data_IF_828616540132
#
_entry.id   IF_828616540132
#
_cell.length_a   1.000
_cell.length_b   1.000
_cell.length_c   1.000
_cell.angle_alpha   90.00
_cell.angle_beta   90.00
_cell.angle_gamma   90.00
#
_symmetry.space_group_name_H-M   'P 1'
#
loop_
_entity.id
_entity.type
_entity.pdbx_description
1 polymer ?
#
# COMPACT_ATOMS: atom_id res chain seq x y z
N UNK A 1 -23.78 -18.34 -14.29
CA UNK A 1 -23.85 -17.15 -12.99
C UNK A 1 -24.25 -16.45 -13.92
N UNK A 2 -25.03 -15.32 -13.27
CA UNK A 2 -25.76 -13.98 -14.15
C UNK A 2 -25.00 -12.95 -14.81
N UNK A 3 -25.30 -13.02 -15.99
CA UNK A 3 -24.66 -11.64 -16.57
C UNK A 3 -24.90 -10.15 -15.50
N UNK A 4 -26.13 -10.13 -15.38
CA UNK A 4 -27.13 -9.32 -14.63
C UNK A 4 -26.05 -8.80 -13.34
N UNK A 5 -25.62 -10.13 -12.57
CA UNK A 5 -24.62 -9.97 -10.99
C UNK A 5 -23.34 -9.36 -11.89
N UNK A 6 -22.67 -9.04 -12.49
CA UNK A 6 -21.58 -8.92 -13.05
C UNK A 6 -22.05 -7.37 -13.68
N UNK A 7 -22.49 -7.17 -14.51
CA UNK A 7 -22.74 -5.55 -14.94
C UNK A 7 -23.33 -4.89 -13.70
N UNK A 8 -24.41 -5.42 -12.38
CA UNK A 8 -24.76 -4.62 -11.30
C UNK A 8 -23.12 -4.41 -10.27
N UNK A 9 -22.06 -5.08 -10.29
CA UNK A 9 -21.15 -5.24 -10.28
C UNK A 9 -20.08 -4.47 -10.58
N UNK A 10 -20.12 -4.08 -11.73
CA UNK A 10 -19.62 -3.15 -12.39
C UNK A 10 -19.88 -1.56 -12.49
N UNK A 11 -21.13 -1.35 -12.50
CA UNK A 11 -21.48 0.00 -12.38
C UNK A 11 -21.37 0.18 -10.98
N UNK A 12 -21.26 -0.58 -9.89
CA UNK A 12 -21.70 -0.53 -8.73
C UNK A 12 -19.95 -0.21 -7.98
N UNK A 13 -18.97 -0.70 -9.18
CA UNK A 13 -17.42 -0.32 -8.96
C UNK A 13 -17.54 1.45 -9.25
N UNK A 14 -17.97 1.44 -10.63
CA UNK A 14 -17.64 2.50 -11.41
C UNK A 14 -18.61 3.87 -10.29
N UNK A 15 -19.07 3.81 -10.12
CA UNK A 15 -19.91 4.68 -9.21
C UNK A 15 -19.44 4.89 -8.13
N UNK A 16 -18.75 4.18 -7.26
CA UNK A 16 -18.01 4.01 -6.12
C UNK A 16 -16.35 5.11 -6.24
N UNK A 17 -16.41 4.99 -7.55
CA UNK A 17 -14.88 5.65 -8.46
C UNK A 17 -15.74 7.21 -9.06
N UNK A 18 -16.78 7.62 -8.50
CA UNK A 18 -17.47 9.17 -9.20
C UNK A 18 -17.75 9.19 -10.69
N UNK A 19 -17.95 8.07 -10.87
CA UNK A 19 -18.16 7.83 -12.95
C UNK A 19 -19.71 7.82 -13.08
N UNK A 20 -20.42 8.30 -14.02
CA UNK A 20 -21.94 8.36 -13.78
C UNK A 20 -22.55 6.86 -14.23
N UNK A 21 -23.32 7.13 -13.73
CA UNK A 21 -24.11 5.33 -13.95
C UNK A 21 -24.79 4.86 -15.57
N UNK A 22 -24.81 5.91 -16.30
CA UNK A 22 -25.27 6.09 -17.63
C UNK A 22 -24.19 4.99 -18.22
N UNK A 23 -24.05 4.28 -18.16
CA UNK A 23 -22.89 3.72 -19.23
C UNK A 23 -23.60 2.64 -20.21
N UNK A 24 -23.06 2.68 -21.76
CA UNK A 24 -23.73 1.17 -22.53
C UNK A 24 -23.19 0.25 -21.97
N UNK A 25 -22.04 0.33 -22.04
CA UNK A 25 -21.09 -1.37 -21.62
C UNK A 25 -20.02 -1.01 -20.11
N UNK A 26 -21.26 -1.35 -19.11
CA UNK A 26 -20.08 -1.44 -17.77
C UNK A 26 -18.60 -1.74 -17.51
N UNK A 27 -18.90 -2.84 -18.10
CA UNK A 27 -17.94 -3.94 -18.05
C UNK A 27 -16.74 -3.47 -18.69
N UNK A 28 -16.92 -3.25 -19.78
CA UNK A 28 -15.85 -2.90 -20.71
C UNK A 28 -15.09 -1.56 -20.55
N UNK A 29 -15.61 -0.62 -19.67
CA UNK A 29 -15.08 0.49 -18.80
C UNK A 29 -14.68 0.33 -17.76
N UNK A 30 -15.17 -0.69 -16.47
CA UNK A 30 -14.65 -0.71 -15.25
C UNK A 30 -13.51 -2.10 -15.42
N UNK A 31 -13.22 -2.77 -16.18
CA UNK A 31 -12.06 -3.84 -16.13
C UNK A 31 -10.54 -3.01 -16.48
N UNK A 32 -10.65 -2.24 -17.61
CA UNK A 32 -9.38 -1.39 -17.69
C UNK A 32 -8.73 -0.98 -16.35
N UNK A 33 -9.84 0.01 -16.61
CA UNK A 33 -9.50 1.08 -15.09
C UNK A 33 -9.46 0.08 -13.56
N UNK A 34 -10.31 -1.12 -13.63
CA UNK A 34 -10.03 -1.85 -12.70
C UNK A 34 -8.14 -2.45 -12.58
N UNK A 35 -7.41 -3.11 -13.46
CA UNK A 35 -6.65 -3.64 -14.18
C UNK A 35 -5.56 -2.00 -14.00
N UNK A 36 -5.94 -0.90 -14.16
CA UNK A 36 -4.99 0.38 -13.90
C UNK A 36 -4.95 0.53 -12.28
N UNK A 37 -6.17 0.48 -11.62
CA UNK A 37 -5.55 1.37 -10.18
C UNK A 37 -5.23 -0.45 -9.62
N UNK A 38 -5.43 -1.33 -9.84
CA UNK A 38 -4.31 -2.48 -9.15
C UNK A 38 -2.75 -2.45 -9.15
N UNK A 39 -2.56 -2.14 -10.77
CA UNK A 39 -0.91 -1.89 -11.11
C UNK A 39 -0.76 -0.80 -10.53
N UNK A 40 -1.57 0.51 -9.88
CA UNK A 40 -1.10 1.54 -9.56
C UNK A 40 -0.40 1.40 -7.77
N UNK A 41 -1.77 0.63 -7.72
CA UNK A 41 -1.93 -0.09 -5.40
C UNK A 41 -0.55 -0.93 -5.64
N UNK A 42 0.12 -1.32 -6.48
CA UNK A 42 1.15 -2.77 -6.27
C UNK A 42 2.22 -1.71 -6.13
N UNK A 43 2.19 -0.57 -7.44
CA UNK A 43 3.43 0.20 -7.34
C UNK A 43 3.77 1.16 -5.97
N UNK A 44 2.72 1.69 -5.92
CA UNK A 44 2.65 2.39 -4.64
C UNK A 44 2.86 1.32 -3.40
N UNK A 45 2.33 0.83 -3.11
CA UNK A 45 2.71 -0.32 -1.99
C UNK A 45 4.26 -0.98 -2.14
N UNK A 46 4.81 -1.27 -3.35
CA UNK A 46 5.87 -1.49 -3.40
C UNK A 46 6.78 -0.98 -3.32
N UNK A 47 6.63 0.48 -3.45
CA UNK A 47 7.38 1.44 -3.02
C UNK A 47 7.60 1.98 -1.60
N UNK A 48 6.33 1.89 -0.95
CA UNK A 48 6.06 2.56 0.41
C UNK A 48 7.07 1.80 1.03
N UNK A 49 6.79 0.45 0.86
CA UNK A 49 7.53 -1.10 1.77
C UNK A 49 9.31 -0.82 1.57
N UNK A 50 9.51 -0.67 0.17
CA UNK A 50 10.89 -0.51 0.16
C UNK A 50 11.23 0.92 0.58
N UNK A 51 10.63 1.99 0.97
CA UNK A 51 11.20 3.13 1.17
C UNK A 51 11.53 2.74 3.04
N UNK A 52 10.07 2.38 3.71
CA UNK A 52 9.92 1.81 4.74
C UNK A 52 11.18 0.96 5.43
N UNK A 53 11.72 -0.11 4.03
CA UNK A 53 13.02 -0.76 4.98
C UNK A 53 14.06 0.11 4.76
N UNK A 54 14.45 1.23 3.75
CA UNK A 54 15.44 1.78 3.34
C UNK A 54 15.59 2.50 4.39
N UNK A 55 14.41 3.15 4.77
CA UNK A 55 14.77 4.33 6.58
C UNK A 55 14.52 3.43 7.73
N UNK A 56 14.20 2.02 7.69
CA UNK A 56 14.96 1.14 8.74
C UNK A 56 16.36 0.76 8.82
N UNK A 57 16.83 0.56 7.92
CA UNK A 57 18.27 0.13 7.40
C UNK A 57 18.81 1.59 7.53
N UNK A 58 18.97 2.78 7.23
CA UNK A 58 19.82 4.29 7.27
C UNK A 58 19.09 4.14 9.22
N UNK A 59 18.53 4.06 9.70
CA UNK A 59 17.97 4.31 11.16
C UNK A 59 18.98 3.29 11.84
N UNK A 60 18.82 2.28 11.69
CA UNK A 60 19.54 1.09 12.27
C UNK A 60 20.87 1.50 12.59
N UNK A 61 21.64 1.83 10.59
CA UNK A 61 23.15 2.23 10.64
C UNK A 61 23.42 3.73 11.43
N UNK A 62 22.50 4.28 11.49
CA UNK A 62 22.71 5.58 12.28
C UNK A 62 22.76 5.04 13.36
N UNK A 63 21.66 4.48 14.15
CA UNK A 63 22.00 4.26 15.69
C UNK A 63 23.55 3.17 16.05
N UNK A 64 23.72 2.01 15.40
CA UNK A 64 25.11 1.63 15.41
C UNK A 64 26.74 2.08 15.13
N UNK A 65 26.26 3.70 14.42
CA UNK A 65 27.73 4.40 14.41
C UNK A 65 27.50 5.51 15.31
N UNK A 66 26.20 5.53 15.84
CA UNK A 66 26.34 6.30 17.07
C UNK A 66 26.50 6.07 18.05
N UNK A 67 26.43 4.47 18.30
CA UNK A 67 27.06 3.60 19.11
C UNK A 67 28.64 3.40 19.24
N UNK A 68 28.60 3.35 18.40
CA UNK A 68 30.72 3.16 18.03
C UNK A 68 31.21 4.58 17.96
N UNK A 69 30.83 5.88 17.90
CA UNK A 69 31.29 7.21 17.95
C UNK A 69 32.11 7.55 19.04
N UNK A 70 31.57 6.65 20.23
CA UNK A 70 32.20 7.30 21.39
C UNK A 70 33.51 7.53 21.72
N UNK A 71 34.34 6.30 20.94
CA UNK A 71 35.88 6.51 21.12
C UNK A 71 36.86 8.05 20.95
N UNK A 72 36.02 9.24 20.53
CA UNK A 72 36.59 10.24 20.51
C UNK A 72 35.88 11.45 20.56
N UNK A 73 34.66 11.27 21.35
CA UNK A 73 33.60 12.46 21.75
C UNK A 73 33.39 12.22 23.49
N UNK A 74 33.21 13.57 23.75
CA UNK A 74 33.24 14.02 25.58
C UNK A 74 32.09 13.36 25.51
N UNK A 75 32.14 13.15 27.45
CA UNK A 75 31.43 12.31 28.18
C UNK A 75 29.72 13.06 28.12
N UNK A 76 29.09 14.38 27.81
CA UNK A 76 28.12 14.74 27.20
C UNK A 76 26.89 14.54 26.02
N UNK A 77 27.93 14.35 25.07
CA UNK A 77 28.01 14.03 23.29
C UNK A 77 27.78 12.77 23.45
N UNK A 78 28.27 11.50 24.33
CA UNK A 78 28.70 10.03 23.98
C UNK A 78 26.81 10.09 24.95
N UNK A 79 26.54 10.83 25.87
CA UNK A 79 25.59 10.21 26.62
C UNK A 79 23.85 10.88 25.99
N UNK A 80 24.35 12.12 25.23
CA UNK A 80 23.32 12.34 24.36
C UNK A 80 22.91 11.42 23.10
N UNK A 81 23.90 11.29 22.51
CA UNK A 81 23.96 9.80 21.17
C UNK A 81 23.12 8.78 21.69
N UNK A 82 23.56 8.32 22.92
CA UNK A 82 22.98 6.84 23.71
C UNK A 82 21.64 6.82 24.09
N UNK A 83 20.82 8.23 24.11
CA UNK A 83 19.26 8.32 24.35
C UNK A 83 18.62 8.53 22.74
N UNK A 84 19.19 9.51 22.39
CA UNK A 84 19.29 9.92 21.06
C UNK A 84 18.78 8.27 19.92
N UNK A 85 19.63 8.22 19.85
CA UNK A 85 19.88 7.22 18.39
C UNK A 85 18.86 5.94 19.02
N UNK A 86 18.82 5.47 20.29
CA UNK A 86 17.18 4.75 20.63
C UNK A 86 16.15 5.23 20.04
N UNK A 87 15.84 6.42 20.69
CA UNK A 87 14.47 7.01 20.17
C UNK A 87 14.20 7.41 18.77
N UNK A 88 15.65 7.95 18.23
CA UNK A 88 15.00 7.91 16.60
C UNK A 88 14.46 6.55 16.23
N UNK A 89 15.59 5.23 16.30
CA UNK A 89 15.14 3.84 16.01
C UNK A 89 14.22 3.88 16.18
N UNK A 90 13.53 3.81 17.40
CA UNK A 90 11.83 3.49 17.55
C UNK A 90 10.91 4.36 16.37
N UNK A 91 11.29 5.61 16.60
CA UNK A 91 10.51 6.30 16.20
C UNK A 91 10.18 5.97 14.40
N UNK A 92 11.58 5.20 13.85
CA UNK A 92 11.30 4.93 12.56
C UNK A 92 10.80 3.74 12.50
N UNK A 93 10.80 2.47 14.00
CA UNK A 93 10.62 1.28 14.03
C UNK A 93 9.05 1.80 13.56
N UNK A 94 8.47 2.32 14.38
CA UNK A 94 7.18 2.41 14.68
C UNK A 94 6.39 2.92 13.28
N UNK A 95 6.74 4.27 12.60
CA UNK A 95 6.67 4.36 11.24
C UNK A 95 6.28 3.70 10.36
N UNK A 96 7.70 2.60 10.11
CA UNK A 96 7.72 1.43 9.31
C UNK A 96 6.87 0.61 9.48
N UNK A 97 6.28 0.13 11.03
CA UNK A 97 5.11 -0.50 11.38
C UNK A 97 3.88 -0.04 11.11
N UNK A 98 3.78 1.09 11.10
CA UNK A 98 2.12 1.58 10.41
C UNK A 98 2.27 1.97 8.93
N UNK A 99 3.35 2.10 7.82
CA UNK A 99 3.24 1.77 6.85
C UNK A 99 2.82 0.91 6.62
N UNK A 100 3.76 -0.85 6.83
CA UNK A 100 3.27 -1.91 6.94
C UNK A 100 2.29 -2.14 6.66
N UNK A 101 1.53 -2.50 8.11
CA UNK A 101 0.41 -2.21 8.44
C UNK A 101 -0.85 -2.04 7.41
N UNK A 102 -0.97 -0.64 7.16
CA UNK A 102 -1.34 -0.19 6.32
C UNK A 102 -0.95 -0.68 4.90
N UNK A 103 -0.15 -1.18 4.35
CA UNK A 103 0.07 -1.08 2.55
C UNK A 103 -0.16 -2.31 2.45
N UNK A 104 0.37 -3.37 3.41
CA UNK A 104 0.15 -5.27 3.42
C UNK A 104 -0.90 -5.13 2.79
N UNK A 105 -2.09 -4.83 3.40
CA UNK A 105 -3.39 -5.64 3.09
C UNK A 105 -4.05 -4.80 1.86
N UNK A 106 -3.63 -3.90 1.69
CA UNK A 106 -4.07 -3.51 0.02
C UNK A 106 -3.30 -4.18 -1.08
N UNK A 107 -1.83 -4.37 -0.94
CA UNK A 107 -1.13 -5.26 -1.96
C UNK A 107 -1.65 -6.44 -1.37
N UNK A 108 -1.74 -7.17 -0.42
CA UNK A 108 -2.59 -8.56 -0.92
C UNK A 108 -3.99 -8.54 -1.66
N UNK A 109 -4.79 -7.43 -1.33
CA UNK A 109 -6.17 -7.18 -1.85
C UNK A 109 -5.74 -7.19 -3.35
N UNK A 110 -4.64 -6.35 -3.90
CA UNK A 110 -4.43 -6.53 -5.06
C UNK A 110 -3.65 -7.31 -5.86
N UNK A 111 -2.93 -8.00 -5.22
CA UNK A 111 -2.70 -9.05 -5.55
C UNK A 111 -3.57 -10.17 -5.98
N UNK A 112 -4.43 -10.55 -4.94
CA UNK A 112 -5.31 -11.47 -5.49
C UNK A 112 -6.64 -11.10 -6.70
N UNK A 113 -6.75 -9.77 -6.74
CA UNK A 113 -7.69 -9.46 -7.67
C UNK A 113 -7.03 -9.29 -9.09
N UNK A 114 -5.54 -9.21 -8.99
CA UNK A 114 -4.91 -9.29 -10.28
C UNK A 114 -4.82 -11.20 -11.07
N UNK A 115 -4.77 -11.72 -9.74
CA UNK A 115 -5.01 -13.49 -9.57
C UNK A 115 -6.45 -13.88 -10.38
N UNK A 116 -7.30 -13.42 -9.92
CA UNK A 116 -8.45 -13.79 -9.73
C UNK A 116 -8.97 -12.68 -11.67
N UNK A 117 -8.44 -11.84 -12.30
CA UNK A 117 -8.76 -11.33 -13.55
C UNK A 117 -7.79 -11.87 -14.25
N UNK A 118 -6.61 -12.72 -13.77
CA UNK A 118 -5.79 -13.64 -15.08
C UNK A 118 -6.53 -15.59 -15.14
N UNK A 119 -7.44 -15.27 -14.30
CA UNK A 119 -8.38 -16.85 -14.39
C UNK A 119 -9.58 -16.64 -14.88
N UNK A 120 -10.22 -15.37 -14.95
CA UNK A 120 -11.46 -14.92 -15.63
C UNK A 120 -12.68 -15.20 -14.69
N UNK A 121 -12.17 -15.01 -13.15
CA UNK A 121 -13.04 -14.87 -11.86
C UNK A 121 -13.45 -13.61 -12.11
N UNK A 122 -13.82 -12.70 -13.13
CA UNK A 122 -14.39 -11.26 -13.15
C UNK A 122 -15.48 -10.79 -11.73
N UNK A 123 -16.15 -12.03 -11.60
CA UNK A 123 -16.97 -11.42 -10.35
C UNK A 123 -16.26 -11.16 -9.15
N UNK A 124 -15.65 -12.57 -8.90
CA UNK A 124 -14.74 -12.17 -7.31
C UNK A 124 -13.42 -10.95 -7.33
N UNK A 125 -13.40 -10.72 -9.33
CA UNK A 125 -12.43 -9.62 -9.11
C UNK A 125 -12.91 -8.54 -8.68
N UNK A 126 -14.47 -8.58 -8.82
CA UNK A 126 -15.38 -6.98 -8.90
C UNK A 126 -15.90 -7.10 -7.58
N UNK A 127 -15.86 -8.02 -7.24
CA UNK A 127 -17.01 -8.25 -5.66
C UNK A 127 -15.39 -7.80 -4.60
N UNK A 128 -14.35 -8.25 -4.80
CA UNK A 128 -13.22 -7.83 -3.73
C UNK A 128 -12.57 -6.40 -4.12
N UNK A 129 -13.02 -6.28 -5.30
CA UNK A 129 -12.61 -4.52 -5.70
C UNK A 129 -13.69 -3.72 -5.05
N UNK A 130 -15.09 -3.99 -4.88
CA UNK A 130 -15.91 -2.77 -4.57
C UNK A 130 -15.45 -2.78 -3.01
N UNK A 131 -15.73 -4.34 -2.25
CA UNK A 131 -15.20 -3.81 -0.38
C UNK A 131 -13.58 -3.61 -0.12
N UNK A 132 -13.14 -4.12 -0.84
CA UNK A 132 -11.23 -4.26 -0.12
C UNK A 132 -10.61 -3.05 -1.11
N UNK A 133 -10.60 -2.57 -2.25
CA UNK A 133 -10.15 -1.54 -2.69
C UNK A 133 -10.18 -0.02 -2.45
N UNK A 134 -10.12 0.55 -2.00
CA UNK A 134 -10.11 2.00 -1.04
C UNK A 134 -10.31 2.82 -2.31
N UNK A 135 -11.52 3.76 -2.57
CA UNK A 135 -11.75 4.62 -3.34
C UNK A 135 -10.74 6.01 -3.49
N UNK A 136 -9.86 5.81 -2.05
CA UNK A 136 -8.65 6.73 -2.28
C UNK A 136 -7.21 6.25 -2.92
N UNK A 137 -6.98 4.86 -2.89
CA UNK A 137 -6.25 4.39 -4.06
C UNK A 137 -6.74 4.95 -5.54
N UNK A 138 -7.73 5.34 -5.96
CA UNK A 138 -8.16 5.61 -7.45
C UNK A 138 -8.60 7.39 -7.34
N UNK A 139 -7.59 8.08 -6.49
CA UNK A 139 -7.88 9.69 -6.41
C UNK A 139 -6.14 10.34 -6.18
N UNK A 140 -5.27 9.21 -6.22
CA UNK A 140 -3.80 9.60 -6.15
C UNK A 140 -3.67 9.35 -7.43
#
# INVERSE_FOLDING_TARGET
MSLQRLDHLARRYLASRGTPPMIEDPLAEALPRLQAEVRQVRRLARLDLWLSAALLISGLTLALTAVMAPLHAGLLVTLLYLHAAPLAGLAVGIWAAVVVEKSAPQWLAARHIAAALKTGALVEALDIAVHRLSARAAAA
#
